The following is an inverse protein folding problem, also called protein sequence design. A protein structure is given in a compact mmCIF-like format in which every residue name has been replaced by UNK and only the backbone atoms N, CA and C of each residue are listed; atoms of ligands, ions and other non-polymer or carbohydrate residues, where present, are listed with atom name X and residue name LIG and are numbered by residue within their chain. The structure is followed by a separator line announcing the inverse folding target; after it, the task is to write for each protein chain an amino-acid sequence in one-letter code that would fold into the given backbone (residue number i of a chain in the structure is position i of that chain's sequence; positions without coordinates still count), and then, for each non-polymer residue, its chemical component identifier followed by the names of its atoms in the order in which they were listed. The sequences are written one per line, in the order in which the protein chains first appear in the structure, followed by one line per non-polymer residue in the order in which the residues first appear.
data_IF_892864106857
#
_entry.id   IF_892864106857
#
_cell.length_a   1.000
_cell.length_b   1.000
_cell.length_c   1.000
_cell.angle_alpha   90.00
_cell.angle_beta   90.00
_cell.angle_gamma   90.00
#
_symmetry.space_group_name_H-M   'P 1'
#
loop_
_entity.id
_entity.type
_entity.pdbx_description
1 polymer ?
#
# COMPACT_ATOMS: atom_id res chain seq x y z
N UNK A 1 5.23 12.89 -26.55
CA UNK A 1 4.31 12.36 -27.19
C UNK A 1 3.15 12.15 -26.18
N UNK A 2 1.74 11.88 -26.69
CA UNK A 2 0.66 11.80 -25.59
C UNK A 2 0.08 10.29 -25.33
N UNK A 3 -0.29 10.34 -24.27
CA UNK A 3 -0.82 8.78 -23.79
C UNK A 3 -1.78 8.92 -24.91
N UNK A 4 -1.83 6.87 -24.76
CA UNK A 4 -3.00 6.47 -25.48
C UNK A 4 -4.38 6.44 -24.07
N UNK A 5 -5.49 6.47 -25.30
CA UNK A 5 -6.64 6.36 -24.11
C UNK A 5 -6.59 3.90 -23.44
N UNK A 6 -7.05 4.10 -22.56
CA UNK A 6 -7.35 2.99 -22.02
C UNK A 6 -7.93 1.91 -22.84
N UNK A 7 -7.67 0.78 -23.02
CA UNK A 7 -8.18 -0.24 -23.89
C UNK A 7 -9.61 -0.40 -22.82
N UNK A 8 -10.78 -1.28 -23.99
CA UNK A 8 -12.26 -1.68 -23.35
C UNK A 8 -11.63 -3.00 -22.07
N UNK A 9 -10.53 -3.53 -22.56
CA UNK A 9 -9.98 -4.81 -21.36
C UNK A 9 -9.46 -3.93 -20.00
N UNK A 10 -8.36 -3.32 -19.99
CA UNK A 10 -8.08 -2.21 -19.30
C UNK A 10 -8.92 -1.96 -18.35
N UNK A 11 -9.64 -1.10 -19.02
CA UNK A 11 -10.80 -0.22 -17.87
C UNK A 11 -11.81 -1.57 -16.87
N UNK A 12 -12.10 -2.48 -17.69
CA UNK A 12 -12.83 -3.74 -16.93
C UNK A 12 -11.85 -4.48 -15.89
N UNK A 13 -10.39 -4.62 -16.45
CA UNK A 13 -9.67 -4.73 -15.80
C UNK A 13 -9.84 -4.17 -14.06
N UNK A 14 -9.39 -3.14 -14.98
CA UNK A 14 -9.45 -1.60 -13.50
C UNK A 14 -10.81 -2.16 -12.35
N UNK A 15 -11.97 -1.92 -13.09
CA UNK A 15 -13.07 -2.36 -12.23
C UNK A 15 -13.18 -3.37 -11.50
N UNK A 16 -12.99 -4.67 -12.29
CA UNK A 16 -13.07 -5.87 -11.42
C UNK A 16 -11.96 -5.47 -10.50
N UNK A 17 -10.97 -5.37 -10.66
CA UNK A 17 -9.82 -4.98 -9.25
C UNK A 17 -9.94 -3.82 -7.90
N UNK A 18 -11.21 -2.99 -8.94
CA UNK A 18 -11.46 -2.23 -7.58
C UNK A 18 -12.99 -3.06 -6.46
N UNK A 19 -13.62 -3.78 -7.22
CA UNK A 19 -14.74 -4.74 -6.88
C UNK A 19 -13.93 -5.71 -6.05
N UNK A 20 -12.94 -5.95 -6.18
CA UNK A 20 -12.36 -7.28 -5.49
C UNK A 20 -11.65 -6.42 -4.02
N UNK A 21 -11.06 -5.05 -4.25
CA UNK A 21 -10.71 -4.53 -3.16
C UNK A 21 -11.86 -3.68 -2.43
N UNK A 22 -12.88 -3.68 -2.81
CA UNK A 22 -14.59 -3.06 -1.90
C UNK A 22 -15.02 -4.58 -1.15
N UNK A 23 -14.37 -5.75 -1.77
CA UNK A 23 -15.31 -6.87 -0.99
C UNK A 23 -14.21 -7.43 0.34
N UNK A 24 -12.85 -6.40 0.51
CA UNK A 24 -12.09 -6.68 1.98
C UNK A 24 -12.53 -6.64 2.97
N UNK A 25 -12.45 -7.87 4.22
CA UNK A 25 -13.46 -8.12 5.00
C UNK A 25 -12.96 -7.22 6.15
N UNK A 26 -11.72 -6.42 5.78
CA UNK A 26 -11.15 -5.70 7.32
C UNK A 26 -11.34 -4.38 6.86
N UNK A 27 -11.12 -3.61 7.86
CA UNK A 27 -11.51 -2.40 8.11
C UNK A 27 -9.57 -2.06 8.51
N UNK A 28 -8.62 -2.97 8.92
CA UNK A 28 -7.72 -2.51 9.58
C UNK A 28 -6.24 -2.58 8.72
N UNK A 29 -7.09 -2.99 7.42
CA UNK A 29 -5.43 -3.14 6.52
C UNK A 29 -5.27 -1.29 6.05
N UNK A 30 -3.65 -1.52 6.22
CA UNK A 30 -2.89 -0.27 5.56
C UNK A 30 -2.18 -0.75 4.59
N UNK A 31 -1.73 0.14 3.72
CA UNK A 31 -0.70 -0.37 2.68
C UNK A 31 0.53 0.57 2.63
N UNK A 32 1.41 0.07 2.79
CA UNK A 32 2.77 1.03 1.88
C UNK A 32 3.29 0.30 1.00
N UNK A 33 4.15 0.98 0.12
CA UNK A 33 5.58 0.62 -0.53
C UNK A 33 6.89 1.42 -0.31
N UNK A 34 7.81 0.09 -0.56
CA UNK A 34 9.12 0.39 -0.12
C UNK A 34 10.09 1.43 -1.34
N UNK A 35 9.38 0.29 -2.33
CA UNK A 35 9.93 -0.22 -3.65
C UNK A 35 9.33 -0.88 -4.78
N UNK A 36 8.89 -0.56 -6.20
CA UNK A 36 8.41 -1.42 -7.13
C UNK A 36 9.01 -2.81 -6.56
N UNK A 37 7.69 -3.59 -6.99
CA UNK A 37 6.85 -4.00 -7.59
C UNK A 37 5.38 -4.33 -6.15
N UNK A 38 5.98 -3.78 -5.08
CA UNK A 38 5.21 -4.47 -3.76
C UNK A 38 4.72 -3.83 -3.05
N UNK A 39 3.25 -4.03 -2.43
CA UNK A 39 2.53 -3.50 -1.67
C UNK A 39 2.51 -4.25 -0.42
N UNK A 40 3.08 -3.67 0.82
CA UNK A 40 3.28 -4.00 2.41
C UNK A 40 2.14 -4.15 3.02
N UNK A 41 1.69 -4.67 3.53
CA UNK A 41 0.35 -4.39 4.31
C UNK A 41 0.36 -4.10 5.53
N UNK A 42 -0.19 -3.48 6.76
CA UNK A 42 -0.16 -3.30 8.00
C UNK A 42 -1.34 -3.09 8.97
N UNK A 43 -0.91 -3.45 10.18
CA UNK A 43 -2.36 -2.78 10.91
C UNK A 43 -2.19 -1.52 11.21
N UNK A 44 -3.85 -1.05 10.88
CA UNK A 44 -3.77 0.53 10.42
C UNK A 44 -4.28 0.88 12.11
N UNK A 45 -4.26 -0.30 12.64
CA UNK A 45 -4.42 0.63 14.38
C UNK A 45 -3.33 0.79 15.51
N UNK A 46 -2.27 0.39 14.88
CA UNK A 46 -1.08 0.79 14.93
C UNK A 46 -0.23 2.51 14.60
N UNK A 47 -1.65 2.69 13.71
CA UNK A 47 -0.78 3.96 12.56
C UNK A 47 -0.48 5.05 13.95
N UNK A 48 -1.05 5.36 14.68
CA UNK A 48 -0.78 6.49 15.46
C UNK A 48 0.66 6.32 16.88
N UNK A 49 0.77 5.31 17.12
CA UNK A 49 2.42 4.59 17.45
C UNK A 49 3.02 4.70 16.52
N UNK A 50 3.22 4.06 15.11
CA UNK A 50 3.98 4.15 13.52
C UNK A 50 4.47 5.57 13.80
N UNK A 51 3.27 6.82 13.61
CA UNK A 51 3.77 7.79 13.71
C UNK A 51 4.38 8.77 14.77
N UNK A 52 4.01 8.33 16.40
CA UNK A 52 5.09 8.83 17.00
C UNK A 52 6.27 7.93 17.15
N UNK A 53 7.09 7.04 17.21
CA UNK A 53 8.20 6.37 16.86
C UNK A 53 9.25 7.36 15.42
N UNK A 54 8.15 7.20 14.46
CA UNK A 54 8.47 8.37 13.51
C UNK A 54 8.92 10.16 14.07
N UNK A 55 7.80 10.13 14.36
CA UNK A 55 8.12 11.65 14.97
C UNK A 55 9.12 11.83 16.00
N UNK A 56 9.66 10.54 16.43
CA UNK A 56 11.03 10.42 17.59
C UNK A 56 12.38 10.24 17.06
N UNK A 57 12.89 9.97 15.54
CA UNK A 57 13.98 10.03 15.07
C UNK A 57 14.11 9.62 13.25
N UNK A 58 14.79 9.78 12.97
CA UNK A 58 15.61 8.90 11.78
C UNK A 58 15.10 7.13 11.27
N UNK A 59 13.86 7.24 11.29
CA UNK A 59 13.70 5.67 11.26
C UNK A 59 12.67 6.12 10.00
N UNK A 60 12.33 5.04 9.35
CA UNK A 60 11.37 4.79 7.85
C UNK A 60 10.16 3.94 8.17
N UNK A 61 8.98 4.70 7.90
CA UNK A 61 7.53 4.19 8.19
C UNK A 61 8.01 2.30 8.25
N UNK A 62 8.17 1.70 7.50
CA UNK A 62 8.03 0.49 6.95
C UNK A 62 9.25 -0.28 8.80
N UNK A 63 10.19 0.35 9.01
CA UNK A 63 11.13 -0.16 10.05
C UNK A 63 10.16 0.48 11.19
N UNK A 64 9.48 1.57 11.53
CA UNK A 64 8.63 1.53 12.68
C UNK A 64 7.38 0.42 12.60
N UNK A 65 6.39 0.34 11.38
CA UNK A 65 5.75 -1.13 11.45
C UNK A 65 6.21 -2.26 11.96
N UNK A 66 7.85 -2.62 11.27
CA UNK A 66 8.30 -3.97 11.93
C UNK A 66 8.61 -3.91 13.50
N UNK A 67 8.96 -3.12 13.83
CA UNK A 67 9.22 -2.42 15.25
C UNK A 67 8.27 -2.89 16.14
N UNK A 68 7.03 -2.26 15.93
CA UNK A 68 5.53 -2.60 16.30
C UNK A 68 4.86 -4.22 16.17
N UNK A 69 5.32 -5.15 15.12
CA UNK A 69 5.08 -6.22 14.95
C UNK A 69 3.70 -6.11 14.22
N UNK A 70 3.32 -5.31 13.34
CA UNK A 70 2.42 -4.67 12.91
C UNK A 70 2.20 -5.41 11.21
N UNK A 71 3.16 -5.88 10.34
CA UNK A 71 3.53 -6.10 9.44
C UNK A 71 2.07 -7.18 9.13
N UNK A 72 1.88 -7.46 7.97
CA UNK A 72 0.73 -8.44 7.56
C UNK A 72 0.97 -9.07 6.58
N UNK A 73 2.09 -9.36 5.85
CA UNK A 73 2.40 -9.40 4.39
C UNK A 73 2.51 -8.80 3.65
N UNK A 74 2.84 -9.51 2.15
CA UNK A 74 2.93 -8.09 1.20
C UNK A 74 2.53 -9.07 0.29
N UNK A 75 1.88 -7.92 -1.47
CA UNK A 75 0.85 -8.78 -2.14
C UNK A 75 1.89 -8.07 -3.77
N UNK A 76 2.55 -9.06 -4.73
CA UNK A 76 3.20 -8.30 -5.41
C UNK A 76 2.56 -8.08 -7.41
N UNK A 77 2.84 -6.87 -7.54
CA UNK A 77 1.99 -6.14 -8.08
C UNK A 77 2.41 -6.59 -9.58
N UNK A 78 1.66 -6.78 -11.02
CA UNK A 78 2.34 -6.85 -11.98
C UNK A 78 2.89 -5.60 -12.91
N UNK A 79 3.02 -4.70 -12.07
CA UNK A 79 3.55 -3.15 -12.46
C UNK A 79 3.77 -2.52 -11.02
N UNK A 80 4.15 -1.37 -11.31
CA UNK A 80 5.33 -0.45 -10.57
C UNK A 80 4.22 0.23 -9.93
N UNK A 81 4.37 0.28 -8.20
CA UNK A 81 3.64 0.96 -7.40
C UNK A 81 4.86 1.91 -6.39
N UNK A 82 4.81 3.16 -7.05
CA UNK A 82 5.62 3.94 -6.61
C UNK A 82 4.98 4.53 -5.26
N UNK A 83 5.73 4.69 -4.36
CA UNK A 83 5.30 5.60 -3.12
C UNK A 83 5.63 7.40 -3.42
N UNK A 84 4.18 7.88 -3.70
CA UNK A 84 4.60 9.61 -4.00
C UNK A 84 4.62 9.86 -2.50
N UNK A 85 5.20 10.08 -2.08
CA UNK A 85 5.10 11.49 -1.31
C UNK A 85 6.13 12.44 -1.26
N UNK A 86 5.51 14.15 -1.54
CA UNK A 86 6.72 15.16 -1.37
C UNK A 86 6.21 16.20 -0.62
#
# INVERSE_FOLDING_TARGET
MKAKPLTKAEREWIHNLQNVLNECPSNRLGAYTIGDPCLSFYDSRFETQINNILSSGNIDFCSAVDELGADLGQLQMPFPVHSTAG
#
